data_IF_760600014722
#
_entry.id   IF_760600014722
#
_cell.length_a   1.000
_cell.length_b   1.000
_cell.length_c   1.000
_cell.angle_alpha   90.00
_cell.angle_beta   90.00
_cell.angle_gamma   90.00
#
_symmetry.space_group_name_H-M   'P 1'
#
loop_
_entity.id
_entity.type
_entity.pdbx_description
1 polymer ?
#
# COMPACT_ATOMS: atom_id res chain seq x y z
N UNK A 1 36.31 7.60 -18.21
CA UNK A 1 35.11 8.27 -17.81
C UNK A 1 34.23 7.55 -17.22
N UNK A 2 34.08 7.35 -15.75
CA UNK A 2 33.84 6.23 -14.96
C UNK A 2 32.51 6.08 -15.49
N UNK A 3 31.81 5.39 -16.23
CA UNK A 3 30.38 5.66 -16.10
C UNK A 3 29.96 5.77 -14.76
N UNK A 4 29.26 6.11 -14.37
CA UNK A 4 28.98 6.01 -12.89
C UNK A 4 27.41 5.72 -13.15
N UNK A 5 26.56 4.27 -13.73
CA UNK A 5 25.66 3.80 -13.86
C UNK A 5 24.86 4.34 -12.43
N UNK A 6 24.07 4.98 -11.46
CA UNK A 6 22.93 5.50 -10.45
C UNK A 6 22.04 4.35 -11.19
N UNK A 7 21.28 3.72 -9.88
CA UNK A 7 19.71 3.70 -10.19
C UNK A 7 19.16 4.18 -8.82
N UNK A 8 18.21 4.52 -8.33
CA UNK A 8 17.36 4.91 -7.43
C UNK A 8 15.83 4.20 -7.67
N UNK A 9 15.63 3.73 -5.98
CA UNK A 9 14.26 3.19 -6.05
C UNK A 9 13.73 3.87 -4.28
N UNK A 10 12.52 3.91 -4.60
CA UNK A 10 11.94 4.65 -3.32
C UNK A 10 11.15 3.48 -2.27
N UNK A 11 10.24 3.75 -1.08
CA UNK A 11 9.94 3.04 -0.62
C UNK A 11 8.80 3.56 0.78
N UNK A 12 7.76 3.33 0.79
CA UNK A 12 7.12 4.14 1.71
C UNK A 12 6.58 3.18 3.03
N UNK A 13 6.63 3.85 4.32
CA UNK A 13 6.26 2.59 5.14
C UNK A 13 4.38 2.71 5.67
N UNK A 14 4.09 2.01 6.33
CA UNK A 14 2.67 1.29 6.37
C UNK A 14 2.03 2.58 6.51
N UNK A 15 2.30 4.17 7.15
CA UNK A 15 1.48 4.72 7.50
C UNK A 15 1.48 5.77 6.55
N UNK A 16 2.60 6.14 4.97
CA UNK A 16 2.22 6.87 4.31
C UNK A 16 0.83 6.72 3.61
N UNK A 17 0.18 7.66 3.09
CA UNK A 17 -0.95 7.96 2.75
C UNK A 17 -1.62 7.09 1.46
N UNK A 18 -0.28 6.76 0.29
CA UNK A 18 -0.62 5.70 -0.15
C UNK A 18 -0.95 4.16 0.29
N UNK A 19 -0.05 4.01 0.89
CA UNK A 19 0.53 3.24 1.56
C UNK A 19 -0.86 2.12 2.81
N UNK A 20 -1.75 3.62 3.52
CA UNK A 20 -2.53 3.57 4.06
C UNK A 20 -4.08 3.56 2.89
N UNK A 21 -3.90 3.59 2.14
CA UNK A 21 -5.01 3.60 1.14
C UNK A 21 -5.50 1.94 0.60
N UNK A 22 -3.68 1.44 -0.24
CA UNK A 22 -3.80 0.11 -0.22
C UNK A 22 -4.39 -0.86 0.31
N UNK A 23 -3.71 -0.90 2.03
CA UNK A 23 -4.11 -1.13 3.26
C UNK A 23 -5.76 -1.31 3.42
N UNK A 24 -6.58 0.10 3.11
CA UNK A 24 -8.02 0.24 3.43
C UNK A 24 -8.24 -0.73 1.98
N UNK A 25 -8.05 -0.52 0.70
CA UNK A 25 -8.73 -0.93 -0.47
C UNK A 25 -9.02 -2.78 -0.46
N UNK A 26 -7.54 -3.26 0.30
CA UNK A 26 -7.17 -4.50 0.66
C UNK A 26 -7.90 -5.37 1.59
N UNK A 27 -8.29 -4.27 2.37
CA UNK A 27 -9.33 -4.81 3.87
C UNK A 27 -10.74 -5.11 3.39
N UNK A 28 -11.00 -4.13 2.52
CA UNK A 28 -11.97 -4.17 2.03
C UNK A 28 -12.64 -5.72 1.39
N UNK A 29 -11.54 -5.74 0.23
CA UNK A 29 -11.64 -7.05 -0.49
C UNK A 29 -11.19 -8.41 0.18
N UNK A 30 -10.32 -8.50 1.44
CA UNK A 30 -10.42 -9.36 2.22
C UNK A 30 -11.69 -9.46 3.30
N UNK A 31 -12.42 -8.64 3.59
CA UNK A 31 -13.62 -9.05 4.51
C UNK A 31 -14.89 -9.29 3.56
N UNK A 32 -14.41 -8.58 2.15
CA UNK A 32 -15.90 -9.27 1.00
C UNK A 32 -15.97 -11.05 0.94
N UNK A 33 -14.21 -11.32 0.46
CA UNK A 33 -14.49 -12.43 0.41
C UNK A 33 -13.71 -13.50 1.45
N UNK A 34 -13.89 -12.88 2.22
CA UNK A 34 -14.16 -13.75 3.80
C UNK A 34 -15.34 -14.94 4.04
N UNK A 35 -16.23 -13.57 3.36
CA UNK A 35 -17.73 -14.29 3.07
C UNK A 35 -18.15 -14.51 1.93
N UNK A 36 -18.14 -14.22 1.23
CA UNK A 36 -18.54 -14.53 -0.38
C UNK A 36 -16.94 -14.65 -0.97
N UNK A 37 -16.77 -16.12 -1.36
CA UNK A 37 -15.80 -16.39 -2.88
C UNK A 37 -16.04 -15.60 -3.66
N UNK A 38 -17.17 -15.47 -4.23
CA UNK A 38 -17.29 -15.27 -5.20
C UNK A 38 -17.98 -13.40 -5.50
N UNK A 39 -16.87 -12.60 -4.73
CA UNK A 39 -17.35 -11.23 -4.47
C UNK A 39 -16.28 -10.86 -5.53
N UNK A 40 -16.69 -9.38 -6.18
CA UNK A 40 -15.85 -9.30 -7.48
C UNK A 40 -15.80 -7.13 -6.41
N UNK A 41 -14.58 -7.54 -6.33
CA UNK A 41 -14.73 -6.03 -5.42
C UNK A 41 -13.41 -5.17 -6.34
N UNK A 42 -14.07 -3.66 -7.13
CA UNK A 42 -13.41 -3.08 -7.16
C UNK A 42 -13.48 -1.59 -6.55
N UNK A 43 -12.29 -1.55 -5.24
CA UNK A 43 -12.61 -0.57 -4.04
C UNK A 43 -11.14 0.41 -4.28
N UNK A 44 -11.44 1.38 -4.61
CA UNK A 44 -10.23 2.92 -4.60
C UNK A 44 -10.24 3.56 -3.52
N UNK A 45 -9.24 3.84 -3.13
CA UNK A 45 -9.02 4.97 -1.69
C UNK A 45 -8.33 6.02 -1.75
N UNK A 46 -8.94 7.42 -1.54
CA UNK A 46 -8.03 8.33 -1.14
C UNK A 46 -8.16 8.77 0.44
N UNK A 47 -6.45 9.38 0.36
CA UNK A 47 -6.46 9.03 2.10
C UNK A 47 -5.92 11.00 1.67
N UNK A 48 -6.65 11.46 3.06
CA UNK A 48 -5.68 12.90 3.48
C UNK A 48 -6.31 12.81 5.06
N UNK A 49 -5.53 13.56 5.40
CA UNK A 49 -5.64 13.81 7.38
C UNK A 49 -6.69 14.06 7.69
N UNK A 50 -7.60 13.22 8.47
CA UNK A 50 -8.66 13.18 8.75
C UNK A 50 -10.04 13.36 7.64
N UNK A 51 -9.69 12.83 6.71
CA UNK A 51 -10.60 12.31 5.15
C UNK A 51 -10.05 10.65 4.88
N UNK A 52 -11.03 9.94 4.80
CA UNK A 52 -10.63 8.45 4.02
C UNK A 52 -11.73 8.71 3.29
N UNK A 53 -12.06 8.40 1.68
CA UNK A 53 -12.84 8.27 0.70
C UNK A 53 -13.13 6.93 0.26
N UNK A 54 -13.72 6.21 0.22
CA UNK A 54 -13.74 4.71 -0.14
C UNK A 54 -14.74 4.81 -1.67
N UNK A 55 -14.41 4.51 -2.60
CA UNK A 55 -15.30 4.48 -3.69
C UNK A 55 -14.86 3.41 -4.85
N UNK A 56 -16.02 3.04 -5.56
CA UNK A 56 -15.99 2.41 -6.44
C UNK A 56 -17.34 1.28 -6.81
N UNK A 57 -17.05 0.30 -7.32
CA UNK A 57 -18.02 -0.49 -7.63
C UNK A 57 -17.77 -2.28 -6.93
N UNK A 58 -19.05 -2.79 -6.29
CA UNK A 58 -18.34 -4.28 -6.09
C UNK A 58 -20.09 -5.32 -6.06
N UNK A 59 -19.46 -6.25 -6.39
CA UNK A 59 -21.10 -7.02 -6.34
C UNK A 59 -20.44 -8.39 -5.47
N UNK A 60 -21.33 -8.38 -4.21
CA UNK A 60 -20.76 -9.10 -3.19
C UNK A 60 -22.46 -9.65 -2.53
N UNK A 61 -22.34 -10.81 -1.76
CA UNK A 61 -23.15 -10.91 -1.20
C UNK A 61 -22.83 -11.08 0.69
N UNK A 62 -21.57 -10.75 0.24
CA UNK A 62 -21.28 -9.97 1.90
C UNK A 62 -22.01 -9.04 2.66
N UNK A 63 -21.70 -8.80 4.09
CA UNK A 63 -22.14 -7.60 4.64
C UNK A 63 -21.10 -7.04 5.52
N UNK A 64 -20.40 -6.47 5.33
CA UNK A 64 -19.10 -5.58 5.42
C UNK A 64 -19.45 -4.22 6.24
N UNK A 65 -19.28 -3.97 7.46
CA UNK A 65 -19.37 -2.55 7.96
C UNK A 65 -18.05 -1.46 7.85
N UNK A 66 -18.15 -0.89 6.48
CA UNK A 66 -16.82 -0.30 5.91
C UNK A 66 -16.24 1.13 6.61
N UNK A 67 -17.45 1.41 7.58
CA UNK A 67 -16.71 2.62 8.41
C UNK A 67 -16.07 2.26 9.19
N UNK A 68 -16.38 0.80 10.70
CA UNK A 68 -15.83 0.30 11.52
C UNK A 68 -14.41 -0.73 10.77
N UNK A 69 -14.88 -1.15 9.60
CA UNK A 69 -13.40 -1.30 8.91
C UNK A 69 -12.61 -0.38 8.76
N UNK A 70 -12.68 0.68 7.82
CA UNK A 70 -11.67 1.48 7.71
C UNK A 70 -11.10 2.19 8.82
N UNK A 71 -11.84 2.19 10.33
CA UNK A 71 -11.21 3.44 11.05
C UNK A 71 -10.57 1.54 11.74
N UNK A 72 -10.46 0.60 12.48
CA UNK A 72 -9.90 -0.68 12.26
C UNK A 72 -7.94 -0.95 11.93
N UNK A 73 -8.44 -0.15 10.49
CA UNK A 73 -7.00 -0.69 9.92
C UNK A 73 -6.50 1.21 10.43
N UNK A 74 -6.48 1.77 10.05
CA UNK A 74 -6.18 3.14 10.20
C UNK A 74 -5.59 2.92 11.85
N UNK A 75 -6.00 2.57 12.93
CA UNK A 75 -5.98 2.19 14.44
C UNK A 75 -4.44 1.15 14.60
N UNK A 76 -4.81 0.11 13.35
CA UNK A 76 -3.82 -0.95 13.50
C UNK A 76 -2.62 -0.33 13.27
N UNK A 77 -2.68 0.63 12.05
CA UNK A 77 -1.67 1.07 11.46
C UNK A 77 -0.59 1.96 12.81
N UNK A 78 -1.41 2.35 13.82
CA UNK A 78 -1.06 3.25 14.48
C UNK A 78 -1.22 5.02 14.10
N UNK A 79 -1.96 4.93 13.51
CA UNK A 79 -2.78 6.49 14.23
C UNK A 79 -4.07 6.03 15.04
N UNK A 80 -3.96 6.86 16.21
CA UNK A 80 -4.53 6.23 17.49
C UNK A 80 -4.74 7.68 18.62
N UNK A 81 -4.66 9.05 17.94
CA UNK A 81 -4.66 9.80 18.54
C UNK A 81 -4.56 11.40 17.39
N UNK A 82 -4.70 12.17 17.69
CA UNK A 82 -4.95 13.67 17.01
C UNK A 82 -3.77 13.82 16.81
N UNK A 83 -2.70 14.22 18.33
CA UNK A 83 -1.74 14.21 18.46
C UNK A 83 -0.99 13.58 16.93
N UNK A 84 -0.75 12.54 16.25
CA UNK A 84 -0.16 11.56 15.57
C UNK A 84 -0.48 12.47 14.50
N UNK A 85 -1.34 13.00 14.01
CA UNK A 85 -1.93 13.46 12.58
C UNK A 85 -3.04 13.03 11.96
N UNK A 86 -3.63 12.09 12.72
CA UNK A 86 -4.50 11.51 12.33
C UNK A 86 -5.27 10.50 13.17
N UNK A 87 -6.86 10.31 13.21
CA UNK A 87 -7.38 9.69 14.31
C UNK A 87 -8.31 8.79 13.98
N UNK A 88 -8.90 7.50 14.28
CA UNK A 88 -9.57 6.60 13.53
C UNK A 88 -10.80 7.46 14.25
N UNK A 89 -11.09 7.63 15.54
CA UNK A 89 -12.08 7.83 16.08
C UNK A 89 -12.95 9.16 15.42
N UNK A 90 -12.35 10.39 14.92
CA UNK A 90 -12.72 11.51 15.05
C UNK A 90 -12.63 11.47 12.93
N UNK A 91 -11.77 11.43 12.26
CA UNK A 91 -11.82 10.87 11.14
C UNK A 91 -13.33 11.08 10.30
N UNK A 92 -13.52 11.96 9.12
CA UNK A 92 -14.39 11.19 7.82
C UNK A 92 -13.93 10.46 7.45
N UNK A 93 -14.65 9.31 7.28
CA UNK A 93 -14.92 8.30 6.61
C UNK A 93 -16.08 8.40 5.68
N UNK A 94 -16.11 8.69 4.06
CA UNK A 94 -17.13 8.69 3.14
C UNK A 94 -17.09 7.33 2.51
N UNK A 95 -18.44 6.61 2.59
CA UNK A 95 -18.14 5.41 1.71
C UNK A 95 -19.13 5.67 0.49
N UNK A 96 -18.75 5.97 -0.67
CA UNK A 96 -19.30 6.28 -2.13
C UNK A 96 -19.38 4.48 -2.69
N UNK A 97 -19.25 3.25 -2.15
CA UNK A 97 -18.74 2.31 -3.08
C UNK A 97 -20.67 1.78 -3.21
N UNK A 98 -20.64 1.73 -5.04
CA UNK A 98 -22.04 1.48 -5.51
C UNK A 98 -21.82 -0.08 -5.68
N UNK A 99 -23.14 -0.58 -6.27
CA UNK A 99 -23.09 -2.23 -7.30
C UNK A 99 -22.58 -2.10 -8.43
N UNK A 100 -21.71 -2.85 -8.92
CA UNK A 100 -21.37 -3.15 -10.32
C UNK A 100 -22.22 -3.16 -11.39
N UNK A 101 -22.15 -2.57 -12.26
CA UNK A 101 -23.31 -2.29 -13.40
C UNK A 101 -23.20 -3.56 -14.39
N UNK A 102 -24.88 -3.66 -14.33
CA UNK A 102 -25.49 -5.07 -15.25
C UNK A 102 -24.34 -5.31 -16.67
N UNK A 103 -23.99 -3.89 -17.28
CA UNK A 103 -23.29 -3.91 -18.65
C UNK A 103 -22.10 -4.50 -18.59
N UNK A 104 -20.94 -4.38 -17.48
CA UNK A 104 -19.96 -4.69 -17.44
C UNK A 104 -20.25 -6.58 -16.90
N UNK A 105 -20.95 -6.86 -15.76
CA UNK A 105 -21.40 -8.51 -15.61
C UNK A 105 -21.70 -8.94 -16.66
N UNK A 106 -22.58 -8.60 -18.08
CA UNK A 106 -22.53 -9.59 -18.94
C UNK A 106 -21.61 -9.66 -19.82
N UNK A 107 -20.34 -8.89 -19.87
CA UNK A 107 -18.91 -9.54 -20.51
C UNK A 107 -18.49 -10.22 -19.70
N UNK A 108 -18.24 -10.48 -18.40
CA UNK A 108 -17.63 -11.21 -17.28
C UNK A 108 -18.33 -12.69 -16.92
N UNK A 109 -19.48 -12.69 -17.08
CA UNK A 109 -20.33 -13.90 -16.17
C UNK A 109 -20.09 -15.28 -17.04
N UNK A 110 -19.96 -16.19 -16.35
CA UNK A 110 -19.84 -17.44 -16.96
C UNK A 110 -21.54 -17.70 -17.65
N UNK A 111 -21.55 -17.75 -18.73
CA UNK A 111 -23.14 -18.42 -19.37
C UNK A 111 -22.86 -19.92 -19.94
N UNK A 112 -24.23 -20.42 -20.06
CA UNK A 112 -24.04 -21.61 -21.11
C UNK A 112 -23.29 -21.76 -22.46
N UNK A 113 -23.70 -20.80 -23.01
CA UNK A 113 -22.73 -19.95 -24.09
C UNK A 113 -21.84 -19.12 -23.96
N UNK A 114 -21.46 -18.54 -22.70
CA UNK A 114 -20.38 -17.58 -22.90
C UNK A 114 -19.01 -18.01 -21.56
N UNK A 115 -17.69 -18.05 -21.84
CA UNK A 115 -16.75 -18.67 -21.24
C UNK A 115 -16.38 -17.27 -19.87
N UNK A 116 -16.11 -17.53 -19.12
CA UNK A 116 -16.12 -16.23 -17.83
C UNK A 116 -14.92 -15.19 -19.09
N UNK A 117 -15.02 -14.22 -18.69
CA UNK A 117 -14.23 -12.73 -19.29
C UNK A 117 -14.11 -12.13 -18.19
N UNK A 118 -12.64 -11.40 -18.94
CA UNK A 118 -12.01 -10.23 -18.14
C UNK A 118 -13.02 -9.36 -18.05
N UNK A 119 -12.85 -8.24 -16.57
CA UNK A 119 -13.36 -7.20 -16.56
C UNK A 119 -12.93 -5.86 -16.72
N UNK A 120 -11.36 -6.18 -17.18
CA UNK A 120 -10.60 -5.02 -17.96
C UNK A 120 -9.86 -5.72 -18.89
N UNK A 121 -9.14 -4.61 -19.30
CA UNK A 121 -8.02 -4.68 -20.20
C UNK A 121 -6.66 -5.05 -19.44
N UNK A 122 -5.73 -6.05 -19.98
CA UNK A 122 -4.52 -6.46 -19.31
C UNK A 122 -3.35 -6.60 -20.38
N UNK A 123 -2.36 -5.89 -19.75
CA UNK A 123 -0.95 -6.71 -19.80
C UNK A 123 0.04 -6.77 -18.87
N UNK A 124 1.12 -7.64 -18.76
CA UNK A 124 1.90 -8.25 -18.02
C UNK A 124 2.92 -8.25 -18.59
N UNK A 125 4.25 -7.76 -17.87
CA UNK A 125 5.45 -7.82 -17.69
C UNK A 125 5.77 -8.98 -16.92
N UNK A 126 7.12 -9.93 -16.79
CA UNK A 126 7.78 -10.64 -15.67
C UNK A 126 9.24 -9.86 -16.12
N UNK A 127 9.93 -10.09 -14.18
CA UNK A 127 10.89 -9.03 -14.13
C UNK A 127 11.44 -10.19 -12.87
N UNK A 128 13.37 -10.31 -13.16
CA UNK A 128 13.58 -10.85 -11.81
C UNK A 128 15.34 -11.02 -11.77
N UNK A 129 16.02 -10.65 -10.76
CA UNK A 129 16.92 -10.56 -10.80
C UNK A 129 17.65 -11.32 -9.67
N UNK A 130 19.16 -11.03 -9.60
CA UNK A 130 19.83 -11.85 -8.69
C UNK A 130 20.76 -11.21 -7.84
N UNK A 131 20.43 -10.02 -8.20
CA UNK A 131 20.76 -9.02 -7.17
C UNK A 131 20.78 -9.23 -5.32
N UNK A 132 19.49 -9.60 -5.77
CA UNK A 132 19.24 -10.11 -3.77
C UNK A 132 18.20 -11.20 -3.68
N UNK A 133 18.21 -11.77 -2.17
CA UNK A 133 17.56 -12.82 -1.88
C UNK A 133 16.13 -13.35 -2.35
N UNK A 134 15.48 -12.36 -2.91
CA UNK A 134 14.28 -11.91 -2.83
C UNK A 134 14.07 -11.89 -4.38
N UNK A 135 15.32 -12.28 -5.30
CA UNK A 135 14.89 -11.54 -6.78
C UNK A 135 14.81 -10.85 -7.41
N UNK A 136 14.61 -9.52 -6.27
CA UNK A 136 14.34 -8.20 -6.68
C UNK A 136 15.33 -7.39 -6.83
N UNK A 137 15.82 -6.27 -7.50
CA UNK A 137 16.50 -5.30 -7.74
C UNK A 137 16.95 -4.98 -6.12
N UNK A 138 18.20 -4.78 -6.26
CA UNK A 138 18.49 -4.26 -4.46
C UNK A 138 18.46 -2.66 -4.22
N UNK A 139 18.37 -1.65 -4.76
CA UNK A 139 17.97 -0.41 -4.37
C UNK A 139 16.10 -0.23 -4.10
N UNK A 140 15.24 -1.26 -4.88
CA UNK A 140 14.02 -1.31 -4.54
C UNK A 140 13.71 -2.57 -2.99
N UNK A 141 14.06 -3.22 -3.09
CA UNK A 141 14.41 -4.30 -2.17
C UNK A 141 15.10 -3.66 -0.38
N UNK A 142 16.06 -3.16 -0.87
CA UNK A 142 16.55 -2.24 0.29
C UNK A 142 15.62 -0.94 1.05
N UNK A 143 15.12 -0.54 0.24
CA UNK A 143 13.94 0.83 0.39
C UNK A 143 13.06 0.13 0.83
N UNK A 144 12.32 -0.88 0.63
CA UNK A 144 11.41 -1.88 1.54
C UNK A 144 11.71 -2.05 2.99
N UNK A 145 13.57 -2.59 2.62
CA UNK A 145 13.99 -3.20 4.12
C UNK A 145 14.09 -2.15 5.62
N UNK A 146 14.02 -1.11 4.62
CA UNK A 146 14.42 0.48 5.66
C UNK A 146 13.71 0.91 5.78
N UNK A 147 12.14 0.83 5.67
CA UNK A 147 11.15 1.37 5.80
C UNK A 147 10.49 0.16 6.65
N UNK A 148 10.26 -1.08 6.76
CA UNK A 148 10.04 -1.93 7.51
C UNK A 148 11.05 -1.78 8.91
N UNK A 149 12.03 -1.87 8.72
CA UNK A 149 13.14 -1.88 9.74
C UNK A 149 12.32 -0.25 11.05
N UNK A 150 12.05 0.66 10.30
CA UNK A 150 11.50 1.69 10.84
C UNK A 150 9.88 1.56 11.57
N UNK A 151 9.02 1.08 10.84
CA UNK A 151 7.66 0.20 11.43
C UNK A 151 8.04 -0.27 12.84
N UNK A 152 9.07 -1.60 12.36
CA UNK A 152 9.45 -2.21 13.63
C UNK A 152 9.71 -1.57 14.92
N UNK A 153 10.84 -0.56 14.80
CA UNK A 153 11.45 0.23 15.85
C UNK A 153 10.77 1.27 16.29
N UNK A 154 9.63 1.71 15.49
CA UNK A 154 8.30 2.42 16.22
C UNK A 154 7.64 1.33 17.49
N UNK A 155 6.63 0.32 16.58
CA UNK A 155 6.08 -0.23 17.42
C UNK A 155 6.99 -0.99 18.83
N UNK A 156 8.59 -1.05 18.85
CA UNK A 156 9.36 -1.51 19.62
C UNK A 156 9.81 -0.58 20.71
N UNK A 157 10.86 -0.05 20.29
CA UNK A 157 11.93 0.58 21.00
C UNK A 157 11.54 2.13 20.98
N UNK A 158 11.37 2.52 19.42
CA UNK A 158 11.34 4.03 19.20
C UNK A 158 10.07 5.06 19.44
N UNK A 159 9.59 5.31 20.22
CA UNK A 159 8.21 5.49 20.30
C UNK A 159 8.16 6.69 19.94
N UNK A 160 8.87 7.85 19.97
CA UNK A 160 8.82 8.72 19.49
C UNK A 160 8.57 8.99 17.99
N UNK A 161 8.87 7.77 17.42
CA UNK A 161 8.90 7.99 15.47
C UNK A 161 7.03 7.68 15.22
N UNK A 162 6.56 8.27 14.44
CA UNK A 162 5.51 8.19 13.75
C UNK A 162 5.19 6.99 12.44
N UNK A 163 3.98 7.07 12.21
CA UNK A 163 3.43 6.04 11.16
C UNK A 163 4.37 6.42 9.49
N UNK A 164 3.89 7.28 9.39
CA UNK A 164 4.46 7.71 7.95
C UNK A 164 5.75 8.10 7.84
N UNK A 165 6.47 7.16 6.79
CA UNK A 165 7.87 7.25 6.74
C UNK A 165 8.22 7.04 5.29
N UNK A 166 9.46 7.83 4.25
CA UNK A 166 9.85 7.12 3.38
C UNK A 166 11.21 6.78 3.77
N UNK A 167 11.74 5.72 2.51
CA UNK A 167 13.11 5.79 2.35
C UNK A 167 13.26 5.45 0.43
N UNK A 168 14.61 6.08 0.92
CA UNK A 168 15.49 6.33 -1.05
C UNK A 168 17.04 5.38 -1.11
N UNK A 169 17.20 4.72 -2.11
CA UNK A 169 18.29 4.32 -1.32
C UNK A 169 18.79 4.53 -2.93
N UNK A 170 19.93 4.95 -3.62
CA UNK A 170 20.58 4.84 -4.81
C UNK A 170 21.98 4.19 -4.97
N UNK A 171 21.89 3.05 -5.84
CA UNK A 171 23.08 2.36 -5.91
C UNK A 171 23.99 2.45 -7.41
N UNK A 172 25.19 2.19 -7.08
CA UNK A 172 26.43 2.28 -8.56
C UNK A 172 26.20 0.92 -8.56
N UNK A 173 26.03 0.90 -9.89
CA UNK A 173 25.70 -0.26 -10.60
C UNK A 173 27.43 -0.35 -12.05
N UNK A 174 28.26 -1.23 -12.24
CA UNK A 174 29.07 -1.41 -13.01
C UNK A 174 28.54 -1.64 -14.24
N UNK A 175 29.80 -1.74 -15.32
CA UNK A 175 29.03 -2.07 -16.98
C UNK A 175 28.73 -3.07 -17.13
N UNK A 176 28.41 -4.89 -16.13
CA UNK A 176 27.91 -5.20 -16.20
C UNK A 176 26.61 -5.52 -16.05
N UNK A 177 26.16 -4.47 -15.39
CA UNK A 177 24.95 -4.48 -14.31
C UNK A 177 24.73 -4.88 -12.76
N UNK A 178 26.00 -4.77 -12.22
CA UNK A 178 25.61 -5.31 -11.13
C UNK A 178 25.85 -4.66 -10.11
N UNK A 179 25.18 -4.57 -8.57
CA UNK A 179 25.55 -3.23 -7.63
C UNK A 179 26.53 -3.40 -7.38
N UNK A 180 27.32 -2.27 -6.91
CA UNK A 180 28.87 -2.21 -6.60
C UNK A 180 28.67 -1.85 -5.07
N UNK A 181 28.43 -0.84 -5.02
CA UNK A 181 28.17 0.42 -3.73
C UNK A 181 26.42 1.50 -3.60
N UNK A 182 26.54 1.53 -2.06
CA UNK A 182 25.40 2.12 -2.07
C UNK A 182 26.26 4.24 -2.06
N UNK A 183 25.78 4.50 -3.23
CA UNK A 183 25.87 6.18 -3.20
C UNK A 183 25.02 7.34 -2.35
N UNK A 184 23.87 6.91 -1.77
CA UNK A 184 23.01 7.58 -1.03
C UNK A 184 21.89 7.11 -0.58
N UNK A 185 21.65 7.35 0.67
CA UNK A 185 20.54 6.37 1.77
C UNK A 185 19.72 8.05 1.95
N UNK A 186 18.00 7.91 1.81
CA UNK A 186 17.51 8.91 2.25
C UNK A 186 16.35 8.55 3.17
N UNK A 187 16.36 8.63 4.23
CA UNK A 187 15.10 8.05 5.46
C UNK A 187 14.64 9.52 6.39
N UNK A 188 13.12 9.74 5.33
CA UNK A 188 12.42 10.87 6.23
C UNK A 188 11.40 10.15 7.07
N UNK A 189 11.16 10.51 8.22
CA UNK A 189 9.80 9.69 8.88
C UNK A 189 9.37 10.81 9.86
N UNK A 190 8.25 10.90 9.95
CA UNK A 190 7.19 11.57 11.30
C UNK A 190 7.56 11.53 12.32
N UNK A 191 7.77 12.00 13.14
CA UNK A 191 8.28 12.05 14.54
C UNK A 191 7.35 13.20 15.79
N UNK A 192 7.77 12.66 16.82
CA UNK A 192 7.28 13.37 17.92
C UNK A 192 8.26 14.52 18.17
N UNK A 193 8.08 16.06 17.96
CA UNK A 193 9.10 16.89 18.12
C UNK A 193 10.40 16.73 19.35
N UNK A 194 11.38 16.64 18.71
CA UNK A 194 12.72 15.99 19.54
C UNK A 194 12.93 17.10 20.37
N UNK A 195 12.62 18.18 20.62
CA UNK A 195 13.32 19.20 21.63
C UNK A 195 12.81 18.59 22.91
N UNK A 196 11.64 17.71 23.19
CA UNK A 196 11.35 17.16 24.45
C UNK A 196 11.68 15.47 24.76
N UNK A 197 12.15 15.03 23.94
CA UNK A 197 13.19 14.09 24.02
C UNK A 197 14.63 14.27 24.85
#
# INVERSE_FOLDING_TARGET
MTDNNLFTSESVSEGHPDKVADQVSDAVLDAMLAQDKESRVACETLIKTGLIVVAGEVRSNAQVDIDKLVRDVVADIGYNSPDVGFDPESCTVVNALGQQSSDIAMGVDETADHEQGAGDQGLMFGYATDETDVLMPAPLTYSHRLVQKQAEMRRSSLKFLRPDAKSQLTFRYDAGGKPTAIDAVVLSTQHLSLIHI
#
